data_IF_541371899013
#
_entry.id   IF_541371899013
#
_cell.length_a   1.000
_cell.length_b   1.000
_cell.length_c   1.000
_cell.angle_alpha   90.00
_cell.angle_beta   90.00
_cell.angle_gamma   90.00
#
_symmetry.space_group_name_H-M   'P 1'
#
loop_
_entity.id
_entity.type
_entity.pdbx_description
1 polymer ?
#
# COMPACT_ATOMS: atom_id res chain seq x y z
N UNK A 1 60.93 -63.20 -10.04
CA UNK A 1 60.93 -62.08 -10.60
C UNK A 1 59.34 -61.77 -11.30
N UNK A 2 58.51 -61.24 -11.08
CA UNK A 2 57.30 -61.92 -11.29
C UNK A 2 56.06 -60.86 -11.17
N UNK A 3 56.22 -59.83 -11.59
CA UNK A 3 54.89 -58.48 -12.01
C UNK A 3 53.68 -58.78 -11.98
N UNK A 4 53.19 -58.34 -10.82
CA UNK A 4 51.53 -58.35 -10.90
C UNK A 4 51.30 -56.84 -11.47
N UNK A 5 50.51 -56.77 -12.56
CA UNK A 5 49.83 -56.43 -13.50
C UNK A 5 48.70 -56.02 -12.77
N UNK A 6 47.97 -55.73 -11.26
CA UNK A 6 47.16 -55.03 -11.22
C UNK A 6 46.18 -53.94 -11.70
N UNK A 7 45.11 -54.55 -12.62
CA UNK A 7 43.85 -53.82 -13.29
C UNK A 7 42.76 -53.31 -12.28
N UNK A 8 42.79 -51.58 -12.05
CA UNK A 8 41.69 -51.74 -11.47
C UNK A 8 40.64 -50.98 -11.96
N UNK A 9 39.55 -51.75 -11.75
CA UNK A 9 38.20 -51.81 -12.21
C UNK A 9 37.45 -50.81 -11.60
N UNK A 10 37.09 -49.58 -11.80
CA UNK A 10 36.70 -48.58 -11.65
C UNK A 10 34.71 -49.25 -11.06
N UNK A 11 34.41 -49.09 -10.66
CA UNK A 11 33.10 -49.12 -9.51
C UNK A 11 32.17 -48.35 -10.41
N UNK A 12 30.89 -49.26 -11.39
CA UNK A 12 30.00 -48.83 -12.14
C UNK A 12 29.16 -47.76 -11.52
N UNK A 13 29.15 -47.21 -10.35
CA UNK A 13 28.42 -46.64 -9.62
C UNK A 13 28.39 -44.67 -9.83
N UNK A 14 29.47 -44.32 -10.18
CA UNK A 14 30.36 -43.07 -10.01
C UNK A 14 29.58 -42.01 -11.28
N UNK A 15 29.11 -42.92 -12.41
CA UNK A 15 28.36 -41.67 -13.28
C UNK A 15 27.14 -41.50 -13.23
N UNK A 16 25.94 -41.81 -12.37
CA UNK A 16 24.86 -41.34 -12.28
C UNK A 16 24.53 -40.47 -10.78
N UNK A 17 25.82 -40.58 -10.40
CA UNK A 17 25.95 -38.94 -8.90
C UNK A 17 26.70 -37.87 -9.55
N UNK A 18 27.83 -38.34 -10.45
CA UNK A 18 28.31 -37.07 -11.22
C UNK A 18 26.91 -36.11 -11.96
N UNK A 19 26.35 -37.03 -12.50
CA UNK A 19 24.67 -36.52 -13.59
C UNK A 19 24.11 -35.74 -12.59
N UNK A 20 23.96 -36.04 -11.42
CA UNK A 20 22.60 -35.45 -10.24
C UNK A 20 23.45 -34.21 -9.82
N UNK A 21 24.89 -34.31 -9.61
CA UNK A 21 25.76 -33.03 -9.12
C UNK A 21 25.37 -31.80 -10.14
N UNK A 22 25.41 -32.58 -11.50
CA UNK A 22 25.46 -31.85 -12.64
C UNK A 22 24.13 -30.73 -13.16
N UNK A 23 22.95 -32.04 -12.54
CA UNK A 23 21.39 -31.24 -12.91
C UNK A 23 21.34 -30.49 -11.95
N UNK A 24 21.57 -30.48 -10.26
CA UNK A 24 21.22 -29.47 -9.29
C UNK A 24 22.53 -28.06 -9.45
N UNK A 25 23.46 -28.08 -10.30
CA UNK A 25 24.48 -27.38 -10.27
C UNK A 25 23.21 -26.38 -11.59
N UNK A 26 23.14 -26.93 -12.58
CA UNK A 26 22.07 -26.16 -13.42
C UNK A 26 20.97 -25.70 -13.36
N UNK A 27 20.15 -26.48 -12.35
CA UNK A 27 18.79 -25.73 -11.81
C UNK A 27 18.89 -24.50 -11.02
N UNK A 28 20.18 -24.37 -10.23
CA UNK A 28 20.29 -23.42 -8.86
C UNK A 28 20.82 -22.25 -10.27
N UNK A 29 21.62 -22.37 -11.38
CA UNK A 29 21.87 -21.29 -12.10
C UNK A 29 20.49 -20.87 -12.88
N UNK A 30 19.70 -21.69 -13.41
CA UNK A 30 18.36 -21.56 -14.09
C UNK A 30 17.58 -20.65 -13.11
N UNK A 31 17.66 -21.50 -11.88
CA UNK A 31 16.62 -20.28 -10.88
C UNK A 31 17.10 -18.96 -10.92
N UNK A 32 18.51 -19.16 -10.55
CA UNK A 32 18.85 -17.73 -9.93
C UNK A 32 19.16 -16.48 -11.52
N UNK A 33 18.89 -17.38 -12.38
CA UNK A 33 18.91 -16.31 -13.82
C UNK A 33 17.55 -16.07 -14.10
N UNK A 34 16.10 -16.77 -13.62
CA UNK A 34 14.78 -16.47 -13.56
C UNK A 34 14.82 -15.52 -12.46
N UNK A 35 15.22 -15.12 -11.46
CA UNK A 35 15.23 -14.22 -10.37
C UNK A 35 15.84 -13.26 -10.92
N UNK A 36 17.26 -13.09 -11.56
CA UNK A 36 17.75 -11.95 -12.06
C UNK A 36 16.52 -11.50 -13.00
N UNK A 37 16.35 -11.61 -14.03
CA UNK A 37 15.29 -11.14 -15.14
C UNK A 37 13.67 -10.92 -13.96
N UNK A 38 13.11 -11.32 -13.55
CA UNK A 38 11.79 -11.41 -12.65
C UNK A 38 12.30 -10.03 -11.59
N UNK A 39 13.50 -9.82 -10.91
CA UNK A 39 13.83 -8.01 -10.64
C UNK A 39 13.76 -7.22 -11.55
N UNK A 40 13.66 -7.35 -12.92
CA UNK A 40 14.08 -6.01 -14.05
C UNK A 40 15.69 -5.83 -13.84
N UNK A 41 16.29 -6.81 -13.30
CA UNK A 41 18.20 -6.20 -14.03
C UNK A 41 18.07 -6.44 -15.40
N UNK A 42 17.67 -5.82 -16.32
CA UNK A 42 17.44 -4.93 -17.25
C UNK A 42 19.53 -4.76 -17.87
N UNK A 43 20.67 -5.65 -18.38
CA UNK A 43 21.63 -5.10 -18.58
C UNK A 43 21.26 -3.84 -19.46
N UNK A 44 22.12 -2.70 -18.87
CA UNK A 44 21.89 -1.44 -19.31
C UNK A 44 22.70 -1.19 -20.40
N UNK A 45 21.76 -0.68 -21.50
CA UNK A 45 21.87 -0.64 -22.78
C UNK A 45 23.12 0.67 -22.78
N UNK A 46 24.58 0.14 -23.53
CA UNK A 46 25.09 1.32 -23.98
C UNK A 46 24.52 2.75 -24.45
N UNK A 47 25.13 3.71 -23.62
CA UNK A 47 24.64 5.20 -23.78
C UNK A 47 25.01 5.98 -25.58
N UNK A 48 23.76 5.93 -25.48
CA UNK A 48 23.75 6.83 -26.97
C UNK A 48 24.09 8.28 -26.60
N UNK A 49 25.38 8.89 -27.84
CA UNK A 49 26.18 9.92 -27.67
C UNK A 49 25.05 10.53 -27.74
N UNK A 50 25.44 12.63 -26.92
CA UNK A 50 24.53 13.10 -26.39
C UNK A 50 24.66 14.23 -27.98
N UNK A 51 22.49 13.91 -28.80
CA UNK A 51 22.42 14.50 -29.57
C UNK A 51 22.85 15.95 -29.79
N UNK A 52 23.30 16.62 -30.69
CA UNK A 52 23.48 17.78 -30.66
C UNK A 52 22.32 18.74 -30.48
N UNK A 53 21.99 20.04 -29.62
CA UNK A 53 20.50 21.05 -29.51
C UNK A 53 20.96 21.66 -30.73
N UNK A 54 19.20 20.98 -31.24
CA UNK A 54 18.73 22.22 -32.10
C UNK A 54 18.49 23.84 -32.01
N UNK A 55 18.85 24.80 -32.74
CA UNK A 55 19.45 25.60 -32.54
C UNK A 55 18.26 26.75 -33.19
N UNK A 56 17.96 27.98 -31.69
CA UNK A 56 16.98 28.51 -31.44
C UNK A 56 16.44 29.73 -32.73
N UNK A 57 15.03 29.17 -33.07
CA UNK A 57 14.52 29.90 -34.19
C UNK A 57 13.91 31.38 -33.72
N UNK A 58 14.48 32.21 -34.51
CA UNK A 58 13.67 33.58 -33.94
C UNK A 58 12.01 33.34 -33.84
N UNK A 59 11.49 33.98 -32.84
CA UNK A 59 10.15 34.22 -32.31
C UNK A 59 9.70 35.48 -33.07
N UNK A 60 8.73 35.44 -34.11
CA UNK A 60 7.84 36.65 -34.78
C UNK A 60 7.04 36.73 -34.14
N UNK A 61 7.16 38.23 -33.59
CA UNK A 61 5.92 38.60 -32.64
C UNK A 61 4.83 39.63 -33.58
N UNK A 62 3.95 38.80 -34.05
CA UNK A 62 2.51 39.37 -34.77
C UNK A 62 1.89 40.52 -33.61
N UNK A 63 1.30 41.34 -34.12
CA UNK A 63 0.51 42.05 -33.34
C UNK A 63 -0.83 41.41 -32.53
N UNK A 64 -1.05 41.40 -31.59
CA UNK A 64 -2.48 41.32 -30.98
C UNK A 64 -3.68 41.46 -31.51
N UNK A 65 -4.64 40.99 -32.26
CA UNK A 65 -5.75 41.26 -32.80
C UNK A 65 -6.75 41.55 -31.03
N UNK A 66 -7.32 42.40 -30.22
CA UNK A 66 -7.92 42.20 -29.35
C UNK A 66 -9.75 42.03 -29.91
N UNK A 67 -10.73 41.53 -30.32
CA UNK A 67 -11.68 41.16 -30.65
C UNK A 67 -12.45 41.42 -29.30
N UNK A 68 -12.61 42.41 -29.52
CA UNK A 68 -13.79 43.19 -28.49
C UNK A 68 -15.28 42.44 -29.04
N UNK A 69 -15.81 41.90 -27.78
CA UNK A 69 -17.26 40.99 -27.85
C UNK A 69 -18.48 42.25 -26.60
N UNK A 70 -18.64 43.43 -27.16
CA UNK A 70 -19.85 43.90 -26.32
C UNK A 70 -21.18 42.99 -26.17
N UNK A 71 -22.02 42.69 -25.02
CA UNK A 71 -23.16 42.91 -25.34
C UNK A 71 -23.61 42.76 -23.35
N UNK A 72 -24.36 43.74 -23.35
CA UNK A 72 -25.46 43.78 -22.13
C UNK A 72 -25.44 44.99 -20.91
N UNK A 73 -25.90 46.04 -20.83
CA UNK A 73 -26.61 46.25 -19.62
C UNK A 73 -25.74 46.78 -18.52
N UNK A 74 -25.47 48.02 -18.52
CA UNK A 74 -25.98 49.21 -17.95
C UNK A 74 -27.31 48.42 -16.64
N UNK A 75 -26.34 48.90 -15.30
CA UNK A 75 -27.19 49.39 -14.13
C UNK A 75 -26.14 50.28 -13.37
N UNK A 76 -26.51 51.63 -13.71
CA UNK A 76 -25.93 52.63 -12.73
C UNK A 76 -26.60 52.90 -11.60
N UNK A 77 -25.35 53.04 -10.29
CA UNK A 77 -26.23 53.43 -9.25
C UNK A 77 -24.45 54.31 -9.20
N UNK A 78 -25.11 55.42 -9.13
CA UNK A 78 -24.48 56.28 -8.27
C UNK A 78 -24.73 56.91 -7.14
N UNK A 79 -23.16 56.79 -5.90
CA UNK A 79 -23.68 56.87 -4.51
C UNK A 79 -22.52 58.44 -4.95
N UNK A 80 -23.28 59.62 -3.84
CA UNK A 80 -22.86 60.72 -3.58
C UNK A 80 -21.47 60.74 -2.57
N UNK A 81 -20.76 61.12 -2.62
CA UNK A 81 -20.18 61.72 -1.40
C UNK A 81 -20.54 62.67 -0.55
N UNK A 82 -20.42 62.78 0.63
CA UNK A 82 -20.53 64.27 1.89
C UNK A 82 -19.27 64.08 2.36
N UNK A 83 -18.50 65.00 2.11
CA UNK A 83 -17.71 65.33 3.14
C UNK A 83 -17.76 66.24 4.50
N UNK A 84 -17.49 66.23 5.84
CA UNK A 84 -17.13 67.42 6.26
C UNK A 84 -17.50 67.03 8.07
N UNK A 85 -16.73 67.96 8.53
CA UNK A 85 -15.28 67.38 9.71
C UNK A 85 -15.18 67.33 11.74
N UNK A 86 -14.43 66.82 11.39
CA UNK A 86 -13.15 67.25 12.56
C UNK A 86 -13.77 67.34 14.01
N UNK A 87 -13.39 66.51 14.69
CA UNK A 87 -13.57 66.77 16.28
C UNK A 87 -11.90 66.44 16.72
N UNK A 88 -11.18 67.03 17.53
CA UNK A 88 -10.02 66.35 18.13
C UNK A 88 -10.27 66.19 19.49
N UNK A 89 -9.31 65.70 19.66
CA UNK A 89 -9.09 65.57 21.30
C UNK A 89 -9.20 64.34 22.36
N UNK A 90 -8.71 63.20 22.70
CA UNK A 90 -8.25 63.03 23.72
C UNK A 90 -7.21 61.72 23.51
N UNK A 91 -5.66 61.75 23.82
CA UNK A 91 -5.11 60.73 24.07
C UNK A 91 -5.39 59.63 24.97
N UNK A 92 -5.76 58.74 24.52
CA UNK A 92 -5.66 57.48 25.11
C UNK A 92 -4.54 56.31 24.77
N UNK A 93 -3.75 56.13 25.43
CA UNK A 93 -2.55 54.94 25.67
C UNK A 93 -3.42 53.87 25.06
N UNK A 94 -2.75 52.83 23.93
CA UNK A 94 -3.22 51.74 23.57
C UNK A 94 -2.81 51.06 24.41
N UNK A 95 -3.82 50.24 26.04
CA UNK A 95 -3.41 48.90 26.21
C UNK A 95 -3.36 47.99 25.13
N UNK A 96 -2.24 47.22 24.81
CA UNK A 96 -2.19 45.91 24.18
C UNK A 96 -3.33 45.02 23.93
N UNK A 97 -3.87 44.67 23.06
CA UNK A 97 -4.69 43.90 22.79
C UNK A 97 -4.51 42.47 23.47
N UNK A 98 -5.14 42.43 24.56
CA UNK A 98 -5.68 41.28 25.02
C UNK A 98 -5.60 39.95 23.95
N UNK A 99 -4.84 39.01 24.11
CA UNK A 99 -5.16 37.86 22.97
C UNK A 99 -6.29 37.55 23.49
N UNK A 100 -6.67 37.02 21.94
CA UNK A 100 -8.11 36.50 21.94
C UNK A 100 -8.13 35.02 22.24
N UNK A 101 -9.19 35.22 23.73
CA UNK A 101 -9.47 34.01 24.74
C UNK A 101 -9.14 32.60 23.74
N UNK A 102 -8.82 31.81 24.69
CA UNK A 102 -8.83 30.44 24.37
C UNK A 102 -10.57 29.79 24.15
N UNK A 103 -11.23 30.69 23.56
CA UNK A 103 -12.13 29.30 23.10
C UNK A 103 -11.55 27.83 22.47
N UNK A 104 -11.43 27.44 23.26
CA UNK A 104 -10.96 25.66 22.64
C UNK A 104 -12.43 25.39 22.72
N UNK A 105 -12.52 25.56 21.65
CA UNK A 105 -14.27 24.67 22.01
C UNK A 105 -14.24 22.69 21.58
N UNK A 106 -14.35 22.73 22.96
CA UNK A 106 -14.24 20.88 23.04
C UNK A 106 -16.21 20.68 22.57
N UNK A 107 -15.22 19.68 21.25
CA UNK A 107 -16.64 19.51 20.48
C UNK A 107 -17.89 18.00 21.33
N UNK A 108 -18.63 18.91 22.19
CA UNK A 108 -19.09 18.02 22.82
C UNK A 108 -20.21 18.87 23.36
N UNK A 109 -21.54 18.84 22.41
CA UNK A 109 -22.98 19.45 23.02
C UNK A 109 -23.54 20.02 22.07
N UNK A 110 -23.08 20.71 21.08
CA UNK A 110 -23.74 21.94 20.30
C UNK A 110 -23.73 21.73 18.67
N UNK A 111 -22.68 20.53 18.21
CA UNK A 111 -22.73 20.23 16.88
C UNK A 111 -23.80 19.80 16.22
N UNK A 112 -24.31 19.51 16.87
CA UNK A 112 -25.79 18.86 16.23
C UNK A 112 -26.51 19.80 15.54
N UNK A 113 -26.52 21.37 15.69
CA UNK A 113 -27.41 22.19 14.82
C UNK A 113 -26.75 22.06 13.89
N UNK A 114 -25.17 22.63 13.68
CA UNK A 114 -24.42 22.86 12.61
C UNK A 114 -24.73 21.88 11.55
N UNK A 115 -24.61 20.51 11.80
CA UNK A 115 -25.46 19.79 10.76
C UNK A 115 -26.58 19.34 10.72
N UNK A 116 -27.49 20.12 11.05
CA UNK A 116 -29.17 19.51 10.83
C UNK A 116 -29.49 20.03 9.62
N UNK A 117 -28.82 21.11 8.86
CA UNK A 117 -29.13 20.99 6.64
C UNK A 117 -28.41 20.30 6.32
N UNK A 118 -27.47 19.47 6.22
CA UNK A 118 -26.28 18.55 5.61
C UNK A 118 -27.20 17.37 5.45
N UNK A 119 -26.93 17.46 3.86
CA UNK A 119 -28.26 16.39 2.51
C UNK A 119 -27.24 15.54 1.86
N UNK A 120 -26.81 14.52 1.86
CA UNK A 120 -26.37 13.13 2.06
C UNK A 120 -27.25 13.00 0.41
N UNK A 121 -25.83 12.90 -0.35
CA UNK A 121 -26.24 12.44 -1.76
C UNK A 121 -26.43 13.64 -2.75
N UNK A 122 -25.86 14.83 -2.38
CA UNK A 122 -26.15 15.73 -3.41
C UNK A 122 -25.15 16.56 -3.18
N UNK A 123 -24.72 17.26 -4.37
CA UNK A 123 -23.15 18.43 -4.55
C UNK A 123 -23.67 19.39 -2.95
N UNK A 124 -22.46 19.71 -2.20
CA UNK A 124 -22.28 20.63 -1.23
C UNK A 124 -22.97 22.08 -1.99
N UNK A 125 -24.33 21.95 -1.13
CA UNK A 125 -25.02 23.32 -1.51
C UNK A 125 -24.63 24.84 -0.46
N UNK A 126 -24.96 25.70 -0.91
CA UNK A 126 -24.63 27.38 -0.15
C UNK A 126 -25.21 26.95 1.50
N UNK A 127 -26.70 26.20 1.78
CA UNK A 127 -27.27 26.35 3.12
C UNK A 127 -26.34 25.12 3.66
N UNK A 128 -25.05 24.63 3.22
CA UNK A 128 -24.46 23.39 4.35
C UNK A 128 -22.82 24.18 4.34
N UNK A 129 -22.65 25.42 3.96
CA UNK A 129 -21.68 26.20 3.44
C UNK A 129 -20.94 26.62 5.39
N UNK A 130 -21.52 26.86 6.38
CA UNK A 130 -21.18 26.80 7.46
C UNK A 130 -20.73 25.39 8.00
N UNK A 131 -21.49 24.06 8.37
CA UNK A 131 -21.47 22.93 8.11
C UNK A 131 -19.64 22.64 7.69
N UNK A 132 -19.77 22.86 5.83
CA UNK A 132 -18.40 22.83 5.58
C UNK A 132 -17.41 23.37 5.83
N UNK A 133 -17.59 24.37 6.07
CA UNK A 133 -16.45 25.27 6.87
C UNK A 133 -16.09 25.37 8.46
N UNK A 134 -16.82 24.44 8.95
CA UNK A 134 -16.69 24.18 10.49
C UNK A 134 -15.73 23.16 10.23
N UNK A 135 -16.21 21.83 9.56
CA UNK A 135 -15.29 20.56 9.27
C UNK A 135 -13.92 21.12 8.41
N UNK A 136 -14.41 21.80 7.46
CA UNK A 136 -12.69 22.52 7.03
C UNK A 136 -11.50 22.94 8.33
N UNK A 137 -12.30 23.93 9.34
CA UNK A 137 -11.52 24.28 10.31
C UNK A 137 -11.17 23.20 11.17
N UNK A 138 -11.83 22.34 11.41
CA UNK A 138 -11.36 20.93 12.44
C UNK A 138 -10.35 20.52 11.82
N UNK A 139 -9.95 19.96 10.47
CA UNK A 139 -9.22 19.19 9.45
C UNK A 139 -7.80 20.40 9.41
N UNK A 140 -8.16 21.41 9.52
CA UNK A 140 -7.37 22.70 9.60
C UNK A 140 -6.27 22.57 10.92
N UNK A 141 -6.99 23.04 11.73
CA UNK A 141 -6.75 22.58 13.08
C UNK A 141 -5.72 21.30 14.01
N UNK A 142 -6.26 19.88 13.07
CA UNK A 142 -5.91 18.74 13.23
C UNK A 142 -3.87 18.83 12.76
N UNK A 143 -4.03 19.62 11.56
CA UNK A 143 -2.42 19.80 11.45
C UNK A 143 -1.60 20.56 11.89
N UNK A 144 -2.27 21.64 12.72
CA UNK A 144 -1.31 22.59 13.43
C UNK A 144 -1.27 22.30 14.92
N UNK A 145 -1.79 21.31 15.61
CA UNK A 145 -1.86 21.18 17.00
C UNK A 145 -1.92 19.34 17.62
N UNK A 146 -2.11 19.09 15.92
CA UNK A 146 -2.29 17.58 16.35
C UNK A 146 -3.95 16.97 17.02
N UNK A 147 -3.97 16.22 17.34
CA UNK A 147 -5.46 16.04 18.11
C UNK A 147 -5.45 14.85 18.97
N UNK A 148 -6.23 15.14 20.35
CA UNK A 148 -6.11 14.14 21.44
C UNK A 148 -7.40 13.19 20.56
N UNK A 149 -7.81 12.95 19.73
CA UNK A 149 -8.95 12.42 19.28
C UNK A 149 -8.49 11.38 18.85
N UNK A 150 -8.62 9.99 18.71
CA UNK A 150 -8.11 8.64 18.17
C UNK A 150 -8.77 8.25 17.15
N UNK A 151 -7.90 8.61 16.04
CA UNK A 151 -9.05 8.39 14.38
C UNK A 151 -9.42 7.03 14.47
N UNK A 152 -10.93 6.50 13.95
CA UNK A 152 -11.44 5.59 14.08
C UNK A 152 -11.72 4.95 12.84
N UNK A 153 -11.03 3.56 12.35
CA UNK A 153 -11.28 3.22 11.66
C UNK A 153 -12.79 2.48 11.11
N UNK A 154 -13.55 3.08 9.59
CA UNK A 154 -14.88 2.34 9.98
C UNK A 154 -14.66 2.06 8.24
N UNK A 155 -15.60 1.05 7.44
CA UNK A 155 -15.97 0.50 6.55
C UNK A 155 -16.46 1.70 5.47
N UNK A 156 -16.31 1.90 4.76
CA UNK A 156 -16.97 3.12 3.50
C UNK A 156 -18.53 2.85 3.42
N UNK A 157 -18.81 1.59 3.12
CA UNK A 157 -20.84 0.99 3.55
C UNK A 157 -21.02 1.97 4.95
N UNK A 158 -20.35 1.16 6.10
CA UNK A 158 -21.30 1.78 7.52
C UNK A 158 -21.07 3.34 7.57
N UNK A 159 -20.05 4.44 6.73
CA UNK A 159 -20.33 5.49 6.67
C UNK A 159 -21.60 6.18 5.45
N UNK A 160 -22.09 4.99 4.22
CA UNK A 160 -23.42 5.36 3.35
C UNK A 160 -24.41 5.02 4.56
N UNK A 161 -24.21 4.48 5.24
CA UNK A 161 -25.75 3.81 6.02
C UNK A 161 -25.54 4.45 6.83
N UNK A 162 -25.09 4.94 7.94
CA UNK A 162 -25.14 5.52 8.78
C UNK A 162 -24.46 7.31 8.68
N UNK A 163 -24.33 7.75 7.98
CA UNK A 163 -24.02 9.03 7.71
C UNK A 163 -23.86 9.96 8.84
N UNK A 164 -25.27 10.01 9.96
CA UNK A 164 -25.32 11.26 10.74
C UNK A 164 -24.50 10.86 11.61
N UNK A 165 -24.52 9.39 11.81
CA UNK A 165 -23.42 9.16 13.25
C UNK A 165 -22.17 9.24 13.26
N UNK A 166 -21.49 9.44 11.85
CA UNK A 166 -19.91 9.64 11.63
C UNK A 166 -19.42 11.03 11.20
N UNK A 167 -20.90 11.92 10.99
CA UNK A 167 -20.42 13.49 10.77
C UNK A 167 -19.81 13.70 11.96
N UNK A 168 -18.71 13.92 11.22
CA UNK A 168 -17.30 15.44 12.37
C UNK A 168 -16.40 14.63 12.76
N UNK A 169 -16.85 12.92 12.61
CA UNK A 169 -15.88 12.24 13.33
C UNK A 169 -14.54 11.94 13.19
N UNK A 170 -13.75 11.81 13.82
CA UNK A 170 -12.42 11.81 12.98
C UNK A 170 -11.97 10.21 12.38
N UNK A 171 -11.97 9.87 11.19
CA UNK A 171 -11.77 8.65 10.72
C UNK A 171 -10.21 9.02 9.58
N UNK A 172 -9.59 7.77 10.27
CA UNK A 172 -8.98 6.85 9.35
C UNK A 172 -8.52 5.77 8.09
N UNK A 173 -8.57 6.64 6.89
CA UNK A 173 -8.67 6.00 5.60
C UNK A 173 -7.34 5.54 5.10
N UNK A 174 -7.02 4.74 4.43
CA UNK A 174 -5.90 3.71 4.37
C UNK A 174 -6.27 3.16 2.53
N UNK A 175 -5.85 3.82 1.48
CA UNK A 175 -6.24 3.13 0.28
C UNK A 175 -4.89 3.39 -0.78
N UNK A 176 -5.33 2.57 -2.20
CA UNK A 176 -4.29 3.32 -3.46
C UNK A 176 -4.68 5.24 -3.48
N UNK A 177 -3.81 5.82 -3.63
CA UNK A 177 -4.26 7.03 -4.35
C UNK A 177 -4.10 6.73 -5.60
N UNK A 178 -5.74 7.27 -6.07
CA UNK A 178 -5.85 7.18 -7.79
C UNK A 178 -5.89 8.31 -8.56
N UNK A 179 -5.92 9.54 -7.63
CA UNK A 179 -6.20 10.70 -8.31
C UNK A 179 -6.10 12.28 -7.23
N UNK A 180 -5.10 13.65 -7.96
CA UNK A 180 -5.41 14.71 -6.93
C UNK A 180 -5.16 15.29 -7.77
N UNK A 181 -6.42 16.36 -7.27
CA UNK A 181 -6.89 17.52 -8.06
C UNK A 181 -6.50 18.78 -7.25
N UNK A 182 -5.70 19.94 -7.97
CA UNK A 182 -6.10 21.25 -6.70
C UNK A 182 -7.28 21.78 -7.26
N UNK A 183 -7.72 22.49 -6.35
CA UNK A 183 -8.69 23.62 -6.24
C UNK A 183 -8.76 24.44 -5.51
N UNK A 184 -8.84 25.47 -5.69
CA UNK A 184 -9.05 27.05 -5.23
C UNK A 184 -10.57 27.18 -4.24
N UNK A 185 -10.38 27.45 -3.35
CA UNK A 185 -11.53 28.28 -2.77
C UNK A 185 -11.72 29.95 -2.80
N UNK A 186 -12.22 30.22 -3.01
CA UNK A 186 -12.64 32.01 -2.95
C UNK A 186 -13.23 32.00 -1.76
N UNK A 187 -12.79 32.62 -0.82
CA UNK A 187 -13.35 32.61 0.67
C UNK A 187 -14.67 33.41 0.83
N UNK A 188 -15.73 33.24 1.32
CA UNK A 188 -17.17 33.88 0.68
C UNK A 188 -17.06 35.42 1.83
N UNK A 189 -15.42 35.74 2.86
CA UNK A 189 -15.91 37.19 3.46
C UNK A 189 -14.09 37.71 2.92
N UNK A 190 -14.27 38.93 2.26
CA UNK A 190 -12.96 39.63 1.98
C UNK A 190 -12.25 39.71 2.87
N UNK A 191 -12.33 39.71 4.52
CA UNK A 191 -12.33 39.76 5.07
C UNK A 191 -11.01 39.27 5.47
N UNK A 192 -10.35 38.26 5.03
CA UNK A 192 -9.05 37.44 5.10
C UNK A 192 -8.49 37.43 3.36
N UNK A 193 -7.59 38.39 3.75
CA UNK A 193 -7.26 38.90 2.77
C UNK A 193 -5.66 38.11 1.60
N UNK A 194 -5.55 37.11 2.57
CA UNK A 194 -3.63 37.06 2.91
C UNK A 194 -3.56 35.86 1.77
N UNK A 195 -4.62 35.05 1.19
CA UNK A 195 -4.14 34.07 -0.14
C UNK A 195 -5.64 33.21 -0.08
N UNK A 196 -6.08 32.74 -1.26
CA UNK A 196 -6.76 31.76 -1.36
C UNK A 196 -6.73 30.56 -0.72
N UNK A 197 -7.53 29.89 -0.38
CA UNK A 197 -7.34 28.33 0.89
C UNK A 197 -7.27 27.56 -0.40
N UNK A 198 -5.81 27.09 -0.91
CA UNK A 198 -6.09 25.70 -1.81
C UNK A 198 -5.90 24.98 -0.60
N UNK A 199 -6.78 23.64 -1.73
CA UNK A 199 -7.16 22.44 -0.85
C UNK A 199 -7.07 21.53 -2.26
N UNK A 200 -6.76 19.99 -2.17
CA UNK A 200 -6.32 18.91 -3.09
C UNK A 200 -7.39 18.27 -2.47
N UNK A 201 -8.24 17.82 -3.38
CA UNK A 201 -9.14 16.86 -3.46
C UNK A 201 -8.82 15.77 -4.38
N UNK A 202 -8.34 14.46 -2.96
CA UNK A 202 -7.67 12.94 -3.39
C UNK A 202 -8.80 12.07 -3.74
N UNK A 203 -8.44 11.09 -4.53
CA UNK A 203 -9.70 10.26 -4.45
C UNK A 203 -8.64 8.79 -4.07
N UNK A 204 -9.28 8.23 -2.78
CA UNK A 204 -8.22 7.36 -2.18
C UNK A 204 -9.24 6.00 -2.32
N UNK A 205 -8.74 4.88 -3.10
CA UNK A 205 -9.11 3.48 -3.40
C UNK A 205 -9.37 2.77 -1.97
N UNK A 206 -9.95 2.11 -1.22
CA UNK A 206 -9.60 0.96 -0.56
C UNK A 206 -9.54 0.00 -1.26
N UNK A 207 -9.26 -1.43 -0.96
CA UNK A 207 -8.77 -2.49 -1.74
C UNK A 207 -10.36 -3.23 -2.43
N UNK A 208 -11.54 -3.13 -1.65
CA UNK A 208 -12.47 -3.82 -1.63
C UNK A 208 -13.83 -2.94 -2.27
N UNK A 209 -13.44 -1.47 -2.29
CA UNK A 209 -14.61 -0.59 -2.14
C UNK A 209 -14.30 0.63 -3.28
N UNK A 210 -15.31 1.52 -3.91
CA UNK A 210 -14.78 2.87 -4.87
C UNK A 210 -14.49 3.71 -3.74
N UNK A 211 -13.72 4.83 -3.99
CA UNK A 211 -13.17 5.91 -3.45
C UNK A 211 -13.72 6.24 -2.48
N UNK A 212 -12.86 7.09 -1.88
CA UNK A 212 -13.07 7.98 -0.59
C UNK A 212 -12.63 9.33 -1.26
N UNK A 213 -13.95 10.65 -1.46
CA UNK A 213 -13.23 11.94 -1.59
C UNK A 213 -12.80 12.29 -0.07
N UNK A 214 -11.38 12.53 -0.47
CA UNK A 214 -10.41 13.46 0.87
C UNK A 214 -9.88 14.83 0.35
N UNK A 215 -10.60 15.48 1.08
CA UNK A 215 -10.21 17.18 0.91
C UNK A 215 -9.08 17.52 1.50
N UNK A 216 -7.52 17.67 1.27
CA UNK A 216 -6.73 18.33 2.42
C UNK A 216 -5.79 19.10 1.91
N UNK A 217 -5.04 20.27 3.07
CA UNK A 217 -4.73 21.69 2.73
C UNK A 217 -3.02 21.37 2.18
N UNK A 218 -2.43 20.38 2.67
CA UNK A 218 -1.07 19.88 2.35
C UNK A 218 -1.03 19.60 0.86
N UNK A 219 -0.17 19.54 -0.18
CA UNK A 219 0.17 19.30 -1.57
C UNK A 219 0.62 17.47 -1.09
N UNK A 220 -0.02 16.73 -1.68
CA UNK A 220 -0.15 14.86 -1.44
C UNK A 220 1.41 14.67 -2.58
N UNK A 221 1.07 15.29 -3.63
CA UNK A 221 2.12 14.74 -4.79
C UNK A 221 4.08 15.43 -4.07
N UNK A 222 3.64 16.66 -3.51
CA UNK A 222 4.88 17.74 -3.54
C UNK A 222 5.31 17.27 -1.79
N UNK A 223 4.63 17.10 -0.81
CA UNK A 223 4.80 16.91 0.61
C UNK A 223 5.14 15.83 1.18
N UNK A 224 4.09 14.97 0.65
CA UNK A 224 3.89 13.30 0.88
C UNK A 224 5.29 12.68 -0.04
N UNK A 225 5.27 13.23 -1.15
CA UNK A 225 6.30 12.32 -2.48
C UNK A 225 4.96 11.18 -2.94
N UNK A 226 3.47 11.46 -3.12
CA UNK A 226 3.14 10.56 -3.12
C UNK A 226 2.78 10.72 -4.88
N UNK A 227 2.52 9.03 -5.42
CA UNK A 227 2.01 9.15 -6.44
C UNK A 227 1.01 8.47 -7.52
N UNK A 228 0.47 9.40 -7.73
CA UNK A 228 -1.26 8.74 -8.47
C UNK A 228 -1.09 7.52 -9.40
N UNK A 229 -1.90 6.43 -8.95
CA UNK A 229 -2.07 5.35 -9.09
C UNK A 229 -1.08 3.87 -8.90
N UNK A 230 -0.11 4.59 -8.46
CA UNK A 230 0.95 3.90 -7.92
C UNK A 230 1.29 3.62 -6.23
N UNK A 231 0.65 4.90 -5.62
CA UNK A 231 1.15 4.61 -4.28
C UNK A 231 -0.15 4.23 -3.10
N UNK A 232 0.43 3.35 -1.83
CA UNK A 232 -0.72 3.55 -1.09
C UNK A 232 -0.34 4.24 0.06
N UNK A 233 -1.70 5.09 0.53
CA UNK A 233 -1.46 6.17 1.02
C UNK A 233 -2.45 6.20 2.24
N UNK A 234 -2.61 6.80 3.25
CA UNK A 234 -3.35 7.13 4.86
C UNK A 234 -3.58 8.12 4.98
N UNK A 235 -4.21 8.82 5.70
CA UNK A 235 -5.27 9.93 6.21
C UNK A 235 -6.18 9.94 7.42
N UNK A 236 -5.79 10.85 7.77
CA UNK A 236 -6.86 10.86 9.36
C UNK A 236 -7.53 12.20 9.05
N UNK A 237 -8.98 12.13 8.73
CA UNK A 237 -9.83 12.70 8.24
C UNK A 237 -11.23 12.64 8.48
N UNK A 238 -11.94 14.22 9.12
CA UNK A 238 -13.48 14.39 9.36
C UNK A 238 -14.12 14.46 8.44
N UNK A 239 -15.00 12.75 8.83
CA UNK A 239 -15.84 12.49 7.93
C UNK A 239 -17.29 13.60 7.95
N UNK A 240 -17.76 14.14 6.43
CA UNK A 240 -18.89 15.90 6.43
C UNK A 240 -20.05 14.90 5.57
N UNK A 241 -20.18 14.31 5.20
CA UNK A 241 -21.59 13.78 4.15
C UNK A 241 -21.09 12.93 3.01
N UNK A 242 -21.86 11.86 2.43
CA UNK A 242 -22.19 11.49 1.65
C UNK A 242 -22.45 12.34 0.78
N UNK A 243 -21.05 12.33 -0.44
CA UNK A 243 -20.78 13.16 -1.96
C UNK A 243 -21.81 12.67 -3.23
N UNK A 244 -22.58 12.83 -3.47
CA UNK A 244 -23.21 12.65 -5.28
C UNK A 244 -21.97 13.62 -5.94
N UNK A 245 -21.88 12.61 -6.94
CA UNK A 245 -21.08 13.09 -7.65
C UNK A 245 -21.18 12.36 -9.20
N UNK A 246 -20.75 12.78 -10.20
CA UNK A 246 -21.50 12.51 -11.57
C UNK A 246 -22.99 12.62 -11.90
N UNK A 247 -23.27 14.23 -11.42
CA UNK A 247 -24.57 14.36 -11.41
C UNK A 247 -25.05 13.84 -10.55
N UNK A 248 -25.05 13.09 -9.17
CA UNK A 248 -25.90 12.52 -8.38
C UNK A 248 -25.75 10.51 -8.43
N UNK A 249 -25.28 10.38 -9.42
CA UNK A 249 -25.89 9.21 -10.04
C UNK A 249 -24.05 8.09 -9.24
N UNK A 250 -23.35 8.58 -8.83
CA UNK A 250 -22.58 7.87 -7.80
C UNK A 250 -22.27 8.60 -6.65
N UNK A 251 -22.05 7.69 -5.15
CA UNK A 251 -21.96 8.46 -4.25
C UNK A 251 -20.65 7.78 -3.41
N UNK A 252 -20.28 8.58 -2.89
CA UNK A 252 -18.86 8.27 -2.03
C UNK A 252 -19.06 9.38 -0.80
N UNK A 253 -17.93 8.66 0.25
CA UNK A 253 -17.73 9.74 1.55
C UNK A 253 -16.86 11.00 1.23
N UNK A 254 -17.36 11.75 1.54
CA UNK A 254 -16.35 13.17 1.37
C UNK A 254 -15.64 13.24 2.85
N UNK A 255 -14.57 13.05 2.72
CA UNK A 255 -13.64 13.45 4.22
C UNK A 255 -12.75 14.85 3.89
N UNK A 256 -12.41 15.57 4.82
CA UNK A 256 -11.11 15.95 5.05
C UNK A 256 -10.42 16.08 6.47
N UNK A 257 -9.16 16.44 5.64
CA UNK A 257 -7.93 16.03 6.70
C UNK A 257 -6.97 17.21 6.28
N UNK A 258 -6.02 17.06 6.83
CA UNK A 258 -4.59 18.29 6.92
C UNK A 258 -3.99 17.66 6.14
N UNK A 259 -3.46 16.68 5.72
CA UNK A 259 -2.63 15.61 4.82
C UNK A 259 -2.60 14.51 4.69
N UNK A 260 -2.12 14.51 3.40
CA UNK A 260 -2.17 12.50 3.59
C UNK A 260 -0.83 12.00 3.49
N UNK A 261 -0.21 10.75 3.91
CA UNK A 261 0.79 10.27 4.25
C UNK A 261 0.57 9.21 3.35
N UNK A 262 2.35 8.87 2.79
CA UNK A 262 2.80 7.51 1.64
C UNK A 262 2.99 6.68 2.56
N UNK A 263 2.23 5.49 2.46
CA UNK A 263 2.59 4.21 3.40
C UNK A 263 3.84 3.61 2.33
N UNK A 264 4.91 4.34 2.62
CA UNK A 264 6.03 3.43 2.43
C UNK A 264 6.09 1.73 2.53
N UNK A 265 5.41 0.99 1.87
CA UNK A 265 5.61 -0.43 1.62
C UNK A 265 7.50 -1.01 2.34
N UNK A 266 8.02 -0.89 2.84
CA UNK A 266 9.37 -1.32 3.04
C UNK A 266 9.37 -2.87 2.34
N UNK A 267 9.52 -3.09 1.18
CA UNK A 267 10.13 -3.77 0.58
C UNK A 267 10.88 -5.07 1.34
N UNK A 268 11.29 -4.52 2.41
CA UNK A 268 11.82 -5.37 3.66
C UNK A 268 10.70 -6.46 4.19
N UNK A 269 10.54 -7.57 3.25
CA UNK A 269 11.18 -8.70 3.69
C UNK A 269 12.66 -9.00 3.73
N UNK A 270 13.56 -8.14 5.41
CA UNK A 270 14.67 -8.04 5.22
C UNK A 270 15.34 -9.30 4.40
N UNK A 271 16.76 -8.86 3.81
CA UNK A 271 17.60 -9.88 2.70
C UNK A 271 17.78 -11.13 3.66
N UNK A 272 17.84 -10.94 4.82
CA UNK A 272 17.60 -11.92 5.70
C UNK A 272 16.51 -13.15 5.84
N UNK A 273 15.51 -12.13 6.08
CA UNK A 273 14.18 -12.77 5.84
C UNK A 273 13.63 -13.73 4.54
N UNK A 274 14.39 -13.17 3.18
CA UNK A 274 14.20 -13.82 2.22
C UNK A 274 15.08 -15.08 2.10
N UNK A 275 16.26 -15.13 2.58
CA UNK A 275 17.21 -15.92 2.61
C UNK A 275 16.56 -17.11 3.74
N UNK A 276 15.85 -17.04 5.20
CA UNK A 276 15.56 -17.67 5.96
C UNK A 276 14.59 -18.79 5.20
N UNK A 277 13.54 -18.21 4.38
CA UNK A 277 12.85 -18.66 3.89
C UNK A 277 12.75 -19.65 2.39
N UNK A 278 14.20 -18.94 1.82
CA UNK A 278 14.98 -19.43 0.82
C UNK A 278 15.44 -21.37 1.61
N UNK A 279 16.01 -20.68 2.91
CA UNK A 279 16.96 -22.10 3.27
C UNK A 279 16.10 -22.86 3.66
N UNK A 280 14.77 -22.44 4.21
CA UNK A 280 14.07 -23.21 4.99
C UNK A 280 13.27 -24.09 3.57
N UNK A 281 13.12 -23.76 2.69
CA UNK A 281 12.40 -24.50 1.05
C UNK A 281 13.26 -25.23 0.95
N UNK A 282 14.42 -25.10 0.83
CA UNK A 282 15.74 -26.33 0.50
C UNK A 282 15.98 -27.62 1.47
N UNK A 283 15.97 -26.76 2.37
CA UNK A 283 15.58 -27.75 3.82
C UNK A 283 14.23 -29.02 4.13
N UNK A 284 13.49 -28.82 3.78
CA UNK A 284 12.01 -29.38 3.33
C UNK A 284 12.15 -30.24 2.11
N UNK A 285 13.08 -29.47 1.07
CA UNK A 285 12.75 -30.15 -0.20
C UNK A 285 13.96 -31.67 0.35
N UNK A 286 14.99 -31.06 0.30
CA UNK A 286 15.75 -31.90 1.08
C UNK A 286 15.74 -33.23 2.08
N UNK A 287 15.28 -32.80 2.87
CA UNK A 287 14.18 -33.90 3.97
C UNK A 287 13.10 -34.35 3.39
N UNK A 288 12.56 -33.91 2.55
CA UNK A 288 11.55 -34.74 1.22
C UNK A 288 12.23 -35.88 0.78
N UNK A 289 13.40 -35.32 -0.10
CA UNK A 289 14.36 -36.13 -0.41
C UNK A 289 14.86 -37.31 0.11
N UNK A 290 15.71 -36.91 1.40
CA UNK A 290 15.97 -37.97 1.78
C UNK A 290 15.00 -39.04 2.53
N UNK A 291 13.52 -38.74 2.63
CA UNK A 291 12.89 -39.80 3.24
C UNK A 291 11.99 -40.39 2.29
N UNK A 292 11.98 -40.07 1.02
CA UNK A 292 11.69 -40.51 -0.25
C UNK A 292 13.09 -41.41 -0.56
N UNK A 293 14.33 -41.36 -0.20
CA UNK A 293 15.29 -42.04 -0.77
C UNK A 293 15.41 -43.51 0.20
N UNK A 294 14.87 -43.33 1.64
CA UNK A 294 14.90 -43.99 3.01
C UNK A 294 14.11 -44.92 2.16
N UNK A 295 12.84 -44.89 1.59
CA UNK A 295 11.74 -45.43 1.00
C UNK A 295 12.23 -46.90 0.54
N UNK A 296 12.95 -46.57 -0.26
CA UNK A 296 13.80 -47.54 -1.72
C UNK A 296 14.90 -47.87 -1.16
N UNK A 297 15.88 -47.78 0.20
CA UNK A 297 16.63 -48.90 0.51
C UNK A 297 15.54 -49.73 1.26
N UNK A 298 14.55 -49.43 2.61
CA UNK A 298 14.09 -50.39 2.86
C UNK A 298 13.12 -51.08 2.15
N UNK A 299 13.08 -51.48 0.77
CA UNK A 299 12.32 -52.47 -0.08
C UNK A 299 13.74 -53.77 -0.08
N UNK A 300 14.84 -52.93 -0.80
CA UNK A 300 15.82 -53.44 -1.06
C UNK A 300 16.54 -54.75 0.49
N UNK A 301 16.00 -54.14 1.56
CA UNK A 301 16.40 -54.72 2.75
C UNK A 301 16.14 -55.96 2.92
N UNK A 302 14.41 -54.99 2.81
CA UNK A 302 13.46 -56.89 3.26
C UNK A 302 13.16 -57.38 2.09
N UNK A 303 13.65 -57.58 0.87
CA UNK A 303 14.11 -58.49 -0.44
C UNK A 303 15.21 -59.21 0.32
N UNK A 304 16.00 -58.60 0.80
CA UNK A 304 17.45 -59.24 1.22
C UNK A 304 17.13 -60.19 2.63
N UNK A 305 16.81 -60.25 3.52
CA UNK A 305 15.79 -60.33 4.32
C UNK A 305 14.92 -61.58 4.03
N UNK A 306 14.16 -61.40 3.29
CA UNK A 306 13.24 -62.28 2.83
C UNK A 306 13.84 -63.64 1.78
N UNK A 307 14.96 -63.44 1.16
CA UNK A 307 15.77 -64.20 0.72
C UNK A 307 16.81 -65.39 1.50
N UNK A 308 17.00 -64.58 2.86
CA UNK A 308 17.40 -65.47 3.88
C UNK A 308 16.68 -66.49 4.93
N UNK A 309 15.24 -65.68 4.92
CA UNK A 309 14.40 -66.31 5.72
C UNK A 309 14.23 -67.78 4.81
N UNK A 310 13.70 -67.60 3.67
CA UNK A 310 13.86 -68.23 2.33
C UNK A 310 14.80 -69.70 2.11
N UNK A 311 15.98 -69.14 2.45
CA UNK A 311 16.86 -69.91 2.14
C UNK A 311 17.28 -71.14 3.78
N UNK A 312 17.21 -70.82 4.73
CA UNK A 312 16.91 -71.14 5.69
C UNK A 312 16.17 -72.13 6.36
N UNK A 313 14.65 -71.99 5.67
CA UNK A 313 13.44 -72.86 5.88
C UNK A 313 13.89 -74.27 4.63
N UNK A 314 14.44 -73.96 3.51
CA UNK A 314 15.03 -75.04 2.50
C UNK A 314 16.01 -76.26 3.17
N UNK A 315 16.64 -76.02 4.26
CA UNK A 315 17.32 -76.72 5.04
C UNK A 315 16.75 -77.94 5.34
N UNK A 316 16.71 -79.27 4.54
CA UNK A 316 16.54 -80.50 5.10
C UNK A 316 16.43 -80.80 6.27
N UNK A 317 15.28 -80.95 7.15
CA UNK A 317 14.99 -81.62 8.29
C UNK A 317 16.29 -82.98 8.78
N UNK A 318 17.17 -82.93 9.16
CA UNK A 318 18.31 -83.95 9.40
C UNK A 318 17.22 -85.39 9.59
N UNK A 319 17.29 -85.95 8.33
CA UNK A 319 16.53 -87.55 8.53
C UNK A 319 16.49 -88.17 10.11
N UNK A 320 15.71 -88.72 10.42
CA UNK A 320 15.62 -88.87 12.16
C UNK A 320 16.71 -90.44 11.73
N UNK A 321 17.86 -90.62 12.04
CA UNK A 321 18.27 -91.66 12.27
C UNK A 321 17.26 -92.43 12.88
N UNK A 322 17.00 -94.26 12.39
CA UNK A 322 16.37 -95.10 12.98
C UNK A 322 16.63 -95.29 14.63
N UNK A 323 15.91 -94.84 15.52
CA UNK A 323 15.69 -95.33 16.83
C UNK A 323 15.28 -96.58 16.37
N UNK A 324 15.85 -98.03 16.63
CA UNK A 324 15.37 -99.21 16.58
C UNK A 324 16.36 -100.30 16.09
N UNK A 325 17.92 -99.99 17.15
CA UNK A 325 18.72 -101.27 16.97
C UNK A 325 18.22 -102.28 18.73
N UNK A 326 17.23 -102.71 18.23
CA UNK A 326 17.13 -103.97 19.57
C UNK A 326 18.49 -104.67 19.55
N UNK A 327 19.02 -104.71 20.57
CA UNK A 327 19.54 -105.28 21.53
C UNK A 327 19.03 -106.64 21.88
N UNK A 328 18.98 -107.81 21.33
CA UNK A 328 18.49 -108.90 22.15
C UNK A 328 19.38 -109.76 22.93
N UNK A 329 20.09 -109.82 23.73
CA UNK A 329 20.46 -110.12 24.38
C UNK A 329 19.96 -111.49 25.10
N UNK A 330 20.46 -112.80 24.65
CA UNK A 330 20.12 -113.97 25.44
C UNK A 330 20.96 -115.20 25.23
N UNK A 331 21.49 -115.67 26.18
CA UNK A 331 22.26 -116.54 27.15
C UNK A 331 22.80 -117.66 25.77
#
# INVERSE_FOLDING_TARGET
MSKLSRTFQSPPGGRLTLRLILMSVILVAVLGALIAVRRGMVPSRPASPPSAAPAAQPVETGPLQARVQTKADRVELQLSAADAPGTSGKALVPAAPAAPDKTTTKATGDDNDVFANVLDGHHVTWKERDAYHHVVAMAWELGRKGTSEQAVSVRRIDLLAEPKKYRARLIRVKGSLLRVRKRTFDPPDEKRPDRPLVHYECAIKSAEDDPYFVLVFEDPLEKAGAREGRDVVWTDAYFFKVWGYNDGKMKAPLLMGYRVHKLKFTDALSPMASVVLGGFVVLVILLWLWLRHGRYQSESLRERLAREDAEEAEIPEPASLPRDAEYDDRP
#
